data_IF_014508744537
#
_entry.id   IF_014508744537
#
_cell.length_a   1.000
_cell.length_b   1.000
_cell.length_c   1.000
_cell.angle_alpha   90.00
_cell.angle_beta   90.00
_cell.angle_gamma   90.00
#
_symmetry.space_group_name_H-M   'P 1'
#
loop_
_entity.id
_entity.type
_entity.pdbx_description
1 polymer ?
#
# COMPACT_ATOMS: atom_id res chain seq x y z
N UNK A 1 -12.89 -8.87 -11.32
CA UNK A 1 -12.74 -8.85 -10.09
C UNK A 1 -14.71 -8.30 -10.29
N UNK A 2 -15.44 -8.55 -9.27
CA UNK A 2 -17.18 -8.19 -8.86
C UNK A 2 -17.23 -6.86 -9.57
N UNK A 3 -16.90 -5.96 -9.99
CA UNK A 3 -16.41 -4.48 -10.68
C UNK A 3 -16.24 -4.59 -12.06
N UNK A 4 -16.24 -6.27 -12.76
CA UNK A 4 -15.94 -5.90 -14.40
C UNK A 4 -14.41 -5.20 -14.19
N UNK A 5 -13.77 -5.09 -13.63
CA UNK A 5 -12.21 -4.83 -13.90
C UNK A 5 -11.15 -5.97 -13.34
N UNK A 6 -9.90 -5.75 -13.89
CA UNK A 6 -8.70 -6.37 -13.55
C UNK A 6 -8.03 -5.95 -12.98
N UNK A 7 -7.05 -5.99 -11.81
CA UNK A 7 -6.03 -5.20 -11.19
C UNK A 7 -5.17 -5.86 -10.80
N UNK A 8 -4.11 -5.16 -11.43
CA UNK A 8 -2.66 -6.22 -11.36
C UNK A 8 -1.87 -4.83 -10.46
N UNK A 9 -1.50 -5.15 -9.58
CA UNK A 9 -0.30 -4.81 -8.56
C UNK A 9 1.15 -5.31 -9.57
N UNK A 10 2.11 -3.97 -9.19
CA UNK A 10 3.69 -4.18 -9.71
C UNK A 10 4.13 -3.66 -8.55
N UNK A 11 4.49 -3.97 -7.77
CA UNK A 11 5.95 -3.68 -6.52
C UNK A 11 7.62 -3.27 -7.04
N UNK A 12 8.24 -2.15 -6.07
CA UNK A 12 9.45 -2.25 -6.80
C UNK A 12 10.22 -3.10 -5.91
N UNK A 13 9.58 -3.78 -4.79
CA UNK A 13 10.71 -4.54 -4.01
C UNK A 13 9.76 -5.77 -3.49
N UNK A 14 10.31 -6.61 -2.93
CA UNK A 14 9.28 -8.19 -2.42
C UNK A 14 8.62 -7.86 -1.78
N UNK A 15 7.27 -7.97 -1.35
CA UNK A 15 6.36 -7.18 -0.60
C UNK A 15 6.59 -8.94 0.21
N UNK A 16 5.84 -8.85 1.99
CA UNK A 16 5.72 -9.65 2.34
C UNK A 16 4.46 -10.75 2.13
N UNK A 17 4.59 -11.99 2.55
CA UNK A 17 3.82 -13.32 2.06
C UNK A 17 2.44 -13.29 2.17
N UNK A 18 2.27 -12.82 3.84
CA UNK A 18 0.87 -12.15 4.34
C UNK A 18 -0.09 -10.89 3.18
N UNK A 19 0.79 -9.91 2.92
CA UNK A 19 0.95 -8.62 2.23
C UNK A 19 0.04 -9.44 0.60
N UNK A 20 0.75 -10.00 0.06
CA UNK A 20 0.29 -10.73 -1.43
C UNK A 20 -0.91 -11.58 -1.02
N UNK A 21 -0.70 -11.92 -0.15
CA UNK A 21 -1.84 -12.84 0.14
C UNK A 21 -3.24 -12.47 -0.20
N UNK A 22 -3.49 -11.16 0.97
CA UNK A 22 -4.63 -10.18 0.82
C UNK A 22 -4.86 -9.11 -0.10
N UNK A 23 -3.95 -8.96 -1.19
CA UNK A 23 -4.11 -8.92 -2.58
C UNK A 23 -5.00 -9.72 -3.23
N UNK A 24 -4.33 -10.78 -3.67
CA UNK A 24 -4.87 -12.18 -4.06
C UNK A 24 -6.14 -12.66 -3.52
N UNK A 25 -6.54 -12.56 -2.24
CA UNK A 25 -7.98 -12.50 -1.87
C UNK A 25 -8.73 -11.67 -1.92
N UNK A 26 -8.00 -9.75 -2.60
CA UNK A 26 -9.38 -8.70 -3.14
C UNK A 26 -9.23 -8.79 -4.55
N UNK A 27 -8.67 -9.79 -5.21
CA UNK A 27 -8.79 -10.20 -6.65
C UNK A 27 -7.82 -8.84 -7.68
N UNK A 28 -6.65 -8.99 -6.52
CA UNK A 28 -5.62 -8.15 -7.35
C UNK A 28 -4.34 -9.34 -7.81
N UNK A 29 -3.83 -9.24 -9.04
CA UNK A 29 -3.19 -10.15 -9.67
C UNK A 29 -1.52 -9.26 -9.11
N UNK A 30 -0.37 -10.38 -8.14
CA UNK A 30 0.77 -9.47 -7.74
C UNK A 30 1.82 -9.79 -8.57
N UNK A 31 2.30 -8.62 -9.23
CA UNK A 31 3.35 -9.13 -10.73
C UNK A 31 4.73 -9.36 -9.45
N UNK A 32 5.48 -9.81 -10.30
CA UNK A 32 6.96 -9.95 -10.00
C UNK A 32 7.69 -8.59 -9.61
N UNK A 33 8.40 -8.69 -8.51
CA UNK A 33 8.81 -7.17 -8.36
C UNK A 33 10.11 -6.96 -9.17
N UNK A 34 10.41 -5.72 -10.16
CA UNK A 34 11.62 -5.26 -10.30
C UNK A 34 11.44 -3.94 -10.32
N UNK A 35 12.91 -3.35 -11.14
CA UNK A 35 12.90 -2.14 -11.58
C UNK A 35 11.98 -1.48 -12.99
N UNK A 36 11.49 0.07 -12.49
CA UNK A 36 10.42 0.15 -13.77
C UNK A 36 10.81 -0.24 -15.23
N UNK A 37 12.34 -0.69 -15.58
CA UNK A 37 13.01 -0.98 -16.51
C UNK A 37 12.18 -1.94 -17.35
N UNK A 38 12.25 -3.28 -16.15
CA UNK A 38 11.86 -4.33 -16.26
C UNK A 38 10.74 -5.40 -17.07
N UNK A 39 9.48 -3.59 -15.99
CA UNK A 39 7.73 -4.42 -16.53
C UNK A 39 7.16 -4.06 -17.37
N UNK A 40 7.69 -3.87 -18.24
CA UNK A 40 7.68 -3.37 -19.86
C UNK A 40 6.93 -5.01 -20.25
N UNK A 41 7.94 -6.35 -20.17
CA UNK A 41 7.55 -7.59 -20.66
C UNK A 41 6.20 -7.86 -19.85
N UNK A 42 6.10 -7.59 -18.52
CA UNK A 42 5.12 -8.22 -17.93
C UNK A 42 3.83 -7.41 -17.95
N UNK A 43 3.87 -5.82 -18.32
CA UNK A 43 2.49 -5.56 -18.29
C UNK A 43 2.22 -5.48 -19.69
N UNK A 44 2.93 -6.07 -20.79
CA UNK A 44 2.50 -5.75 -22.08
C UNK A 44 1.48 -6.99 -22.29
N UNK A 45 1.07 -7.48 -21.84
CA UNK A 45 0.42 -8.84 -21.97
C UNK A 45 -1.37 -8.16 -21.80
N UNK A 46 -1.38 -7.12 -20.91
CA UNK A 46 -2.61 -6.56 -21.05
C UNK A 46 -2.40 -5.19 -21.39
N UNK A 47 -4.03 -4.87 -21.17
CA UNK A 47 -4.27 -3.59 -22.54
C UNK A 47 -5.24 -2.24 -21.25
N UNK A 48 -4.35 -2.03 -20.16
CA UNK A 48 -4.70 -1.28 -18.79
C UNK A 48 -5.61 0.53 -19.78
N UNK A 49 -6.82 0.52 -19.24
CA UNK A 49 -7.19 1.68 -19.15
C UNK A 49 -7.07 2.58 -18.26
N UNK A 50 -6.36 2.26 -16.74
CA UNK A 50 -6.31 3.45 -16.38
C UNK A 50 -4.56 2.66 -15.37
N UNK A 51 -3.66 3.67 -15.29
CA UNK A 51 -2.97 3.42 -14.43
C UNK A 51 -2.25 4.25 -13.26
N UNK A 52 -1.88 4.03 -12.15
CA UNK A 52 -1.74 4.55 -10.59
C UNK A 52 0.09 4.26 -10.18
N UNK A 53 0.87 5.70 -10.40
CA UNK A 53 1.64 5.40 -9.96
C UNK A 53 2.12 6.08 -8.68
N UNK A 54 2.37 5.05 -7.33
CA UNK A 54 2.95 5.93 -6.32
C UNK A 54 4.19 6.49 -6.52
N UNK A 55 4.35 7.25 -5.90
CA UNK A 55 5.82 7.59 -5.72
C UNK A 55 6.36 8.67 -6.56
N UNK A 56 6.53 9.92 -6.64
CA UNK A 56 6.97 10.84 -7.47
C UNK A 56 8.91 10.15 -8.39
N UNK A 57 9.44 9.78 -7.83
CA UNK A 57 10.42 8.73 -8.43
C UNK A 57 10.18 7.62 -8.91
N UNK A 58 9.33 7.07 -8.81
CA UNK A 58 8.82 6.16 -9.83
C UNK A 58 8.07 6.63 -10.95
N UNK A 59 7.57 7.37 -11.16
CA UNK A 59 6.39 8.05 -11.65
C UNK A 59 7.81 8.89 -12.71
N UNK A 60 8.26 10.23 -12.24
CA UNK A 60 9.99 10.05 -13.17
C UNK A 60 10.69 8.86 -14.16
N UNK A 61 10.68 8.25 -13.73
CA UNK A 61 11.86 7.14 -14.11
C UNK A 61 10.58 6.30 -15.36
N UNK A 62 9.43 5.86 -14.92
CA UNK A 62 8.42 5.34 -15.99
C UNK A 62 7.15 6.08 -16.42
N UNK A 63 7.48 7.04 -16.68
CA UNK A 63 5.94 7.91 -17.40
C UNK A 63 6.09 7.68 -18.47
N UNK A 64 7.45 7.87 -19.73
CA UNK A 64 7.58 7.68 -20.83
C UNK A 64 7.40 6.51 -21.39
N UNK A 65 8.11 5.66 -20.69
CA UNK A 65 7.67 4.28 -21.11
C UNK A 65 6.03 3.59 -20.72
N UNK A 66 5.19 4.34 -19.96
CA UNK A 66 3.93 3.86 -19.70
C UNK A 66 3.42 4.42 -20.85
N UNK A 67 3.54 5.85 -21.16
CA UNK A 67 2.73 6.67 -22.43
C UNK A 67 2.96 5.95 -23.91
N UNK A 68 4.53 5.48 -24.00
CA UNK A 68 4.80 4.44 -25.07
C UNK A 68 3.92 3.37 -25.21
N UNK A 69 3.93 2.92 -24.36
CA UNK A 69 3.50 1.05 -24.07
C UNK A 69 1.76 1.51 -23.72
N UNK A 70 1.01 2.24 -23.24
CA UNK A 70 -0.50 2.44 -22.86
C UNK A 70 -0.59 4.05 -23.11
N UNK A 71 -0.16 4.02 -24.70
CA UNK A 71 -1.48 5.53 -25.47
C UNK A 71 -2.97 6.03 -24.63
N UNK A 72 -3.37 5.01 -24.68
CA UNK A 72 -4.83 5.60 -24.02
C UNK A 72 -4.88 5.03 -22.44
N UNK A 73 -3.97 4.72 -22.11
CA UNK A 73 -4.22 4.55 -20.58
C UNK A 73 -4.37 5.84 -20.12
N UNK A 74 -5.58 6.41 -19.14
CA UNK A 74 -5.34 7.31 -17.99
C UNK A 74 -4.00 6.88 -16.81
N UNK A 75 -3.75 8.23 -16.72
CA UNK A 75 -2.37 8.06 -15.59
C UNK A 75 -2.76 9.05 -14.84
N UNK A 76 -2.70 8.55 -13.29
CA UNK A 76 -3.31 8.82 -12.20
C UNK A 76 -1.75 8.97 -11.07
N UNK A 77 -1.29 9.98 -11.13
CA UNK A 77 -0.12 10.03 -10.03
C UNK A 77 -0.77 10.33 -8.82
N UNK A 78 -0.56 9.70 -8.11
CA UNK A 78 -0.04 9.61 -6.66
C UNK A 78 0.62 9.88 -5.99
N UNK A 79 0.87 11.16 -5.63
CA UNK A 79 1.92 11.47 -4.57
C UNK A 79 1.70 11.59 -2.94
N UNK A 80 1.03 11.01 -2.40
CA UNK A 80 0.02 10.84 -0.94
C UNK A 80 1.08 9.39 -0.30
N UNK A 81 2.54 9.95 0.18
CA UNK A 81 3.15 9.14 0.99
C UNK A 81 2.59 8.77 2.46
N UNK A 82 1.32 7.83 2.32
CA UNK A 82 0.60 7.53 3.53
C UNK A 82 1.24 6.61 4.17
N UNK A 83 2.32 5.93 3.63
CA UNK A 83 3.47 5.18 4.92
C UNK A 83 3.85 6.10 6.07
N UNK A 84 4.28 7.51 5.38
CA UNK A 84 5.18 8.02 6.40
C UNK A 84 3.89 8.77 7.34
N UNK A 85 2.99 9.42 6.62
CA UNK A 85 1.73 9.15 7.77
C UNK A 85 1.01 8.42 8.81
N UNK A 86 1.37 6.88 8.23
CA UNK A 86 1.12 6.34 8.84
C UNK A 86 2.04 5.71 10.05
N UNK A 87 3.24 5.28 9.50
CA UNK A 87 4.41 5.15 10.79
C UNK A 87 4.38 6.77 12.07
N UNK A 88 4.24 7.67 11.25
CA UNK A 88 4.19 8.88 12.15
C UNK A 88 3.05 8.46 13.10
N UNK A 89 1.87 7.99 12.36
CA UNK A 89 0.66 7.83 13.72
C UNK A 89 1.02 6.70 14.58
N UNK A 90 1.53 6.00 14.20
CA UNK A 90 1.87 4.64 14.97
C UNK A 90 3.04 5.23 15.67
N UNK A 91 4.16 5.78 15.53
CA UNK A 91 5.45 6.30 16.55
C UNK A 91 4.89 7.65 17.43
N UNK A 92 3.53 8.23 16.97
CA UNK A 92 2.77 9.18 18.07
C UNK A 92 1.53 8.72 19.02
N UNK A 93 1.38 7.29 18.57
CA UNK A 93 0.47 6.85 19.59
C UNK A 93 1.11 5.29 20.16
N UNK A 94 2.46 4.87 19.85
CA UNK A 94 3.59 4.57 20.79
C UNK A 94 3.86 5.08 21.97
N UNK A 95 4.67 6.37 21.78
CA UNK A 95 4.92 7.76 22.40
C UNK A 95 3.78 8.52 23.16
N UNK A 96 2.48 8.52 22.95
CA UNK A 96 1.52 8.34 23.96
C UNK A 96 1.83 7.73 24.86
N UNK A 97 1.55 8.48 26.41
CA UNK A 97 1.47 7.88 27.67
C UNK A 97 0.12 7.05 27.57
N UNK A 98 0.37 5.82 28.10
CA UNK A 98 -0.73 4.54 28.47
C UNK A 98 -1.92 5.51 29.61
N UNK A 99 -2.85 6.21 29.00
CA UNK A 99 -3.81 6.79 29.95
C UNK A 99 -4.58 5.83 30.66
N UNK A 100 -3.85 5.56 31.94
CA UNK A 100 -4.28 4.62 32.96
C UNK A 100 -5.77 5.34 33.20
N UNK A 101 -6.96 4.74 33.06
CA UNK A 101 -7.73 5.01 33.63
C UNK A 101 -8.29 5.37 35.18
N UNK A 102 -7.88 6.53 35.81
CA UNK A 102 -7.74 6.89 37.15
C UNK A 102 -8.84 5.95 37.85
N UNK A 103 -10.10 5.54 36.68
CA UNK A 103 -11.13 4.57 37.62
C UNK A 103 -10.98 3.49 37.75
N UNK A 104 -9.55 2.60 37.88
CA UNK A 104 -9.30 1.21 38.31
C UNK A 104 -9.17 1.05 39.87
N UNK A 105 -10.41 1.95 40.34
CA UNK A 105 -10.45 1.35 42.02
C UNK A 105 -10.66 0.11 42.24
N UNK A 106 -9.36 -1.04 42.66
CA UNK A 106 -9.64 -2.52 43.11
C UNK A 106 -10.22 -2.61 43.77
N UNK A 107 -11.53 -3.17 43.82
CA UNK A 107 -12.33 -3.29 44.96
C UNK A 107 -11.45 -4.18 46.53
N UNK A 108 -11.61 -3.78 47.36
CA UNK A 108 -11.12 -4.99 48.54
C UNK A 108 -9.34 -4.84 49.06
N UNK A 109 -8.96 -4.04 49.81
CA UNK A 109 -8.77 -4.55 51.04
C UNK A 109 -8.83 -3.66 52.31
N UNK A 110 -9.82 -4.81 52.72
CA UNK A 110 -10.69 -4.05 54.31
C UNK A 110 -8.99 -3.51 55.29
N UNK A 111 -9.75 -2.54 55.95
CA UNK A 111 -9.02 -3.09 57.53
C UNK A 111 -9.76 -3.54 58.22
N UNK A 112 -8.97 -4.62 58.60
CA UNK A 112 -9.11 -5.56 60.04
C UNK A 112 -7.82 -5.40 61.07
N UNK A 113 -8.62 -4.71 61.98
CA UNK A 113 -8.00 -4.14 63.25
C UNK A 113 -6.57 -3.10 63.50
#
# INVERSE_FOLDING_TARGET
GEAGWSVDFQPLWPSDAQYVWQLAAAGVTPLQPGYPASWQADMRAADYALIFVARRYTFEVVADNVRAAWPRARVVYDTVDVHFLREARVAMMAAAPKVVDADTVLPGQGTDE
#
